data_IF_383280043449
#
_entry.id   IF_383280043449
#
_cell.length_a   1.000
_cell.length_b   1.000
_cell.length_c   1.000
_cell.angle_alpha   90.00
_cell.angle_beta   90.00
_cell.angle_gamma   90.00
#
_symmetry.space_group_name_H-M   'P 1'
#
loop_
_entity.id
_entity.type
_entity.pdbx_description
1 polymer ?
#
# COMPACT_ATOMS: atom_id res chain seq x y z
N UNK A 1 39.15 -0.82 -11.60
CA UNK A 1 37.91 -1.32 -10.72
C UNK A 1 37.16 -0.25 -10.46
N UNK A 2 36.02 0.00 -11.85
CA UNK A 2 35.80 1.22 -11.45
C UNK A 2 33.85 1.06 -10.68
N UNK A 3 34.03 1.51 -9.58
CA UNK A 3 33.10 1.32 -8.43
C UNK A 3 31.59 2.27 -8.65
N UNK A 4 30.65 1.09 -9.34
CA UNK A 4 29.13 1.70 -9.79
C UNK A 4 28.63 2.23 -8.48
N UNK A 5 28.95 3.75 -8.89
CA UNK A 5 28.11 4.62 -8.03
C UNK A 5 26.82 5.11 -8.26
N UNK A 6 25.65 3.82 -7.64
CA UNK A 6 24.78 4.33 -8.17
C UNK A 6 23.76 5.26 -7.22
N UNK A 7 23.82 6.68 -7.27
CA UNK A 7 23.41 7.69 -6.72
C UNK A 7 21.73 7.44 -6.87
N UNK A 8 21.34 6.63 -6.07
CA UNK A 8 20.12 6.41 -5.74
C UNK A 8 19.55 7.59 -5.74
N UNK A 9 18.25 7.63 -7.11
CA UNK A 9 17.07 8.97 -7.21
C UNK A 9 16.34 9.06 -5.94
N UNK A 10 15.95 9.78 -5.29
CA UNK A 10 14.73 9.91 -4.29
C UNK A 10 13.73 10.22 -4.48
N UNK A 11 12.58 9.93 -4.10
CA UNK A 11 11.83 10.90 -4.33
C UNK A 11 10.58 10.93 -5.22
N UNK A 12 10.40 10.97 -6.24
CA UNK A 12 9.18 10.64 -7.28
C UNK A 12 8.75 9.55 -7.77
N UNK A 13 9.31 8.37 -7.46
CA UNK A 13 9.42 6.82 -7.76
C UNK A 13 8.57 6.35 -6.37
N UNK A 14 8.61 6.80 -5.11
CA UNK A 14 8.00 6.44 -3.90
C UNK A 14 7.37 7.39 -3.53
N UNK A 15 6.74 8.21 -3.76
CA UNK A 15 5.85 9.32 -3.51
C UNK A 15 4.39 8.93 -4.43
N UNK A 16 4.82 8.54 -5.73
CA UNK A 16 4.12 7.79 -6.58
C UNK A 16 3.80 6.68 -6.07
N UNK A 17 4.36 5.76 -6.28
CA UNK A 17 4.00 4.64 -5.49
C UNK A 17 3.26 3.89 -3.99
N UNK A 18 3.68 5.18 -3.06
CA UNK A 18 2.58 5.27 -2.44
C UNK A 18 1.09 5.61 -2.30
N UNK A 19 1.17 6.73 -2.82
CA UNK A 19 -0.32 6.80 -3.75
C UNK A 19 -0.90 5.58 -4.67
N UNK A 20 -0.14 4.74 -5.28
CA UNK A 20 -0.86 4.06 -5.76
C UNK A 20 -1.35 2.57 -4.42
N UNK A 21 -0.19 2.34 -3.43
CA UNK A 21 -1.21 1.62 -2.76
C UNK A 21 -1.91 2.20 -1.84
N UNK A 22 -2.05 3.39 -1.36
CA UNK A 22 -3.52 4.45 -0.56
C UNK A 22 -4.60 3.84 -1.51
N UNK A 23 -4.56 3.95 -2.92
CA UNK A 23 -5.76 3.63 -3.68
C UNK A 23 -6.13 2.20 -4.02
N UNK A 24 -4.99 1.44 -3.86
CA UNK A 24 -5.70 0.19 -4.07
C UNK A 24 -6.50 -0.21 -2.29
N UNK A 25 -5.86 0.39 -1.26
CA UNK A 25 -6.02 -0.04 0.22
C UNK A 25 -7.54 0.72 0.47
N UNK A 26 -8.07 1.85 -0.28
CA UNK A 26 -9.45 2.59 -0.59
C UNK A 26 -10.26 1.94 -1.51
N UNK A 27 -9.66 0.95 -2.27
CA UNK A 27 -10.96 0.33 -3.10
C UNK A 27 -10.91 -1.17 -2.59
N UNK A 28 -10.35 -1.52 -1.74
CA UNK A 28 -10.13 -2.73 -0.86
C UNK A 28 -11.62 -2.73 0.36
N UNK A 29 -11.43 -1.18 0.63
CA UNK A 29 -12.50 -0.69 1.77
C UNK A 29 -13.70 -0.96 1.19
N UNK A 30 -13.99 -0.16 -0.13
CA UNK A 30 -15.14 -0.34 -0.69
C UNK A 30 -15.61 -1.33 -0.96
N UNK A 31 -15.05 -2.45 -1.55
CA UNK A 31 -15.25 -4.22 -1.69
C UNK A 31 -15.66 -4.46 -0.45
N UNK A 32 -15.34 -4.18 0.34
CA UNK A 32 -15.54 -4.92 1.74
C UNK A 32 -16.68 -4.34 2.03
N UNK A 33 -16.75 -3.17 2.10
CA UNK A 33 -18.38 -2.73 2.67
C UNK A 33 -19.36 -2.69 1.47
N UNK A 34 -19.09 -3.45 0.24
CA UNK A 34 -20.65 -3.85 -0.23
C UNK A 34 -20.47 -5.28 -0.07
N UNK A 35 -19.50 -6.31 0.21
CA UNK A 35 -19.80 -7.35 1.14
C UNK A 35 -20.04 -7.64 2.18
N UNK A 36 -19.95 -6.27 3.24
CA UNK A 36 -20.41 -6.34 4.37
C UNK A 36 -22.41 -6.13 4.19
N UNK A 37 -22.70 -5.23 2.95
CA UNK A 37 -24.01 -4.69 2.81
C UNK A 37 -24.84 -6.15 2.40
N UNK A 38 -24.05 -6.86 1.47
CA UNK A 38 -24.78 -7.81 0.89
C UNK A 38 -24.35 -9.65 1.83
N UNK A 39 -23.88 -9.07 3.14
CA UNK A 39 -24.02 -10.27 4.28
C UNK A 39 -22.95 -11.06 3.98
N UNK A 40 -22.26 -11.40 3.18
CA UNK A 40 -20.60 -11.90 2.73
C UNK A 40 -19.69 -11.33 3.64
N UNK A 41 -19.79 -11.69 5.03
CA UNK A 41 -19.08 -11.33 6.10
C UNK A 41 -17.35 -12.17 5.60
N UNK A 42 -17.08 -13.53 5.14
CA UNK A 42 -15.96 -13.89 4.73
C UNK A 42 -15.32 -12.74 3.74
N UNK A 43 -15.87 -12.97 2.89
CA UNK A 43 -15.44 -11.93 1.19
C UNK A 43 -14.73 -10.51 1.91
N UNK A 44 -15.74 -9.99 3.20
CA UNK A 44 -15.46 -8.80 3.53
C UNK A 44 -14.34 -9.10 4.22
N UNK A 45 -14.16 -10.40 5.44
CA UNK A 45 -12.99 -10.01 6.04
C UNK A 45 -11.55 -9.86 5.17
N UNK A 46 -11.57 -10.90 4.08
CA UNK A 46 -10.66 -11.34 2.99
C UNK A 46 -10.54 -9.73 2.39
N UNK A 47 -11.18 -8.53 2.00
CA UNK A 47 -10.74 -7.57 1.78
C UNK A 47 -10.53 -6.74 2.66
N UNK A 48 -10.55 -6.80 3.97
CA UNK A 48 -10.04 -6.00 5.12
C UNK A 48 -8.58 -6.27 5.28
N UNK A 49 -8.34 -8.00 5.14
CA UNK A 49 -6.70 -7.92 5.59
C UNK A 49 -5.86 -7.40 4.01
N UNK A 50 -6.47 -7.32 3.07
CA UNK A 50 -6.02 -6.79 2.03
C UNK A 50 -5.82 -5.25 1.51
N UNK A 51 -6.70 -4.42 2.33
CA UNK A 51 -6.79 -3.23 3.07
C UNK A 51 -5.37 -2.97 3.73
N UNK A 52 -5.48 -4.04 5.21
CA UNK A 52 -4.63 -3.77 6.16
C UNK A 52 -3.09 -3.67 5.52
N UNK A 53 -2.93 -4.84 4.58
CA UNK A 53 -1.69 -5.09 3.87
C UNK A 53 -1.19 -3.77 2.75
N UNK A 54 -2.03 -2.71 2.26
CA UNK A 54 -1.60 -2.23 1.33
C UNK A 54 -1.34 -1.10 2.24
N UNK A 55 -2.04 -0.67 3.07
CA UNK A 55 -1.81 0.67 4.76
C UNK A 55 -0.20 0.46 5.11
N UNK A 56 -0.24 -0.84 5.19
CA UNK A 56 1.18 -1.05 5.60
C UNK A 56 2.30 -0.97 4.93
N UNK A 57 2.20 -1.28 3.80
CA UNK A 57 3.27 -1.01 2.74
C UNK A 57 3.31 0.41 2.31
N UNK A 58 1.95 1.10 2.45
CA UNK A 58 2.15 2.68 2.11
C UNK A 58 2.65 2.79 2.99
N UNK A 59 2.57 2.80 4.65
CA UNK A 59 3.34 3.39 5.55
C UNK A 59 5.27 3.32 5.49
N UNK A 60 5.49 1.94 4.93
CA UNK A 60 7.20 1.49 4.79
C UNK A 60 7.56 2.25 3.59
N UNK A 61 6.76 2.90 2.47
CA UNK A 61 7.33 3.86 2.44
C UNK A 61 7.35 5.84 2.15
N UNK A 62 6.80 6.16 3.53
CA UNK A 62 7.10 7.29 4.23
C UNK A 62 8.18 7.28 5.29
N UNK A 63 8.85 5.63 5.76
CA UNK A 63 9.73 5.68 6.33
C UNK A 63 10.71 5.44 5.27
N UNK A 64 11.70 6.54 4.82
CA UNK A 64 13.28 6.20 4.40
C UNK A 64 13.49 7.27 5.56
N UNK A 65 14.87 6.80 6.13
CA UNK A 65 15.46 7.30 7.14
C UNK A 65 15.45 7.51 8.47
N UNK A 66 14.98 6.68 9.76
CA UNK A 66 15.14 6.54 11.20
C UNK A 66 16.51 5.34 11.42
N UNK A 67 17.53 5.36 10.96
CA UNK A 67 18.59 4.69 11.89
C UNK A 67 19.95 4.92 11.46
#
# INVERSE_FOLDING_TARGET
MEKQNTRQRPDRNTAASRKGLLEKYRQHLAFAALKVSAGDRVGAENDYQHAEHFYRSAAEFQEPDRN
#
